data_IF_826550134156
#
_entry.id   IF_826550134156
#
_cell.length_a   1.000
_cell.length_b   1.000
_cell.length_c   1.000
_cell.angle_alpha   90.00
_cell.angle_beta   90.00
_cell.angle_gamma   90.00
#
_symmetry.space_group_name_H-M   'P 1'
#
loop_
_entity.id
_entity.type
_entity.pdbx_description
1 polymer ?
#
# COMPACT_ATOMS: atom_id res chain seq x y z
N UNK A 1 -0.30 -4.26 5.04
CA UNK A 1 0.53 -4.30 5.43
C UNK A 1 1.68 -5.07 4.25
N UNK A 2 3.23 -4.76 4.41
CA UNK A 2 4.19 -4.70 3.15
C UNK A 2 5.20 -5.10 3.99
N UNK A 3 6.09 -6.28 3.48
CA UNK A 3 7.47 -6.49 4.01
C UNK A 3 8.58 -6.11 3.15
N UNK A 4 9.32 -5.38 3.97
CA UNK A 4 10.10 -3.85 3.58
C UNK A 4 11.36 -3.84 4.53
N UNK A 5 12.14 -5.03 4.61
CA UNK A 5 13.49 -4.99 5.82
C UNK A 5 14.10 -4.12 6.03
N UNK A 6 14.66 -3.27 4.91
CA UNK A 6 15.92 -2.51 4.26
C UNK A 6 15.41 -1.04 4.37
N UNK A 7 14.09 -1.09 4.52
CA UNK A 7 12.87 0.33 4.49
C UNK A 7 13.58 1.17 5.53
N UNK A 8 13.67 2.58 5.63
CA UNK A 8 13.77 3.14 6.69
C UNK A 8 12.37 3.71 7.04
N UNK A 9 11.61 4.18 5.77
CA UNK A 9 9.88 4.28 6.44
C UNK A 9 9.50 3.79 4.90
N UNK A 10 8.12 3.43 5.15
CA UNK A 10 7.16 3.08 4.64
C UNK A 10 5.51 3.80 4.48
N UNK A 11 4.82 4.05 3.54
CA UNK A 11 3.72 5.53 3.31
C UNK A 11 2.76 4.19 3.04
N UNK A 12 1.15 3.73 3.16
CA UNK A 12 0.27 4.30 2.42
C UNK A 12 0.31 5.13 1.58
N UNK A 13 -0.59 4.83 0.45
CA UNK A 13 -0.56 5.84 -0.65
C UNK A 13 -2.32 5.47 -1.03
N UNK A 14 -2.76 6.60 -0.70
CA UNK A 14 -4.55 7.01 -0.67
C UNK A 14 -4.63 6.96 -1.94
N UNK A 15 -4.90 6.41 -3.66
CA UNK A 15 -4.98 8.04 -4.35
C UNK A 15 -6.15 7.93 -4.79
N UNK A 16 -7.08 8.87 -5.33
CA UNK A 16 -8.65 9.11 -5.89
C UNK A 16 -9.19 7.60 -6.49
N UNK A 17 -9.60 7.54 -5.93
CA UNK A 17 -10.38 6.29 -6.30
C UNK A 17 -10.84 6.42 -7.90
N UNK A 18 -10.25 5.20 -8.35
CA UNK A 18 -10.56 5.33 -10.06
C UNK A 18 -9.44 6.01 -11.14
N UNK A 19 -8.68 6.60 -10.27
CA UNK A 19 -7.69 7.19 -10.93
C UNK A 19 -6.48 6.24 -11.96
N UNK A 20 -5.93 5.05 -11.54
CA UNK A 20 -5.61 4.10 -11.96
C UNK A 20 -3.90 5.29 -11.68
N UNK A 21 -3.36 6.07 -10.99
CA UNK A 21 -2.23 6.96 -11.16
C UNK A 21 -1.97 6.95 -9.90
N UNK A 22 -0.84 7.02 -9.07
CA UNK A 22 -0.32 7.96 -7.97
C UNK A 22 -0.27 9.16 -7.69
N UNK A 23 -0.43 10.02 -8.47
CA UNK A 23 -0.39 11.28 -8.58
C UNK A 23 -1.87 11.97 -7.39
N UNK A 24 -0.95 12.97 -6.52
CA UNK A 24 -1.91 13.54 -5.68
C UNK A 24 -2.17 12.69 -4.76
N UNK A 25 -2.29 11.66 -4.94
CA UNK A 25 -2.24 10.65 -3.58
C UNK A 25 -2.08 10.81 -1.62
N UNK A 26 -2.75 10.94 -1.41
CA UNK A 26 -2.85 11.29 0.24
C UNK A 26 -1.92 9.99 0.82
N UNK A 27 -0.90 10.16 1.57
CA UNK A 27 0.18 9.53 2.35
C UNK A 27 0.07 9.64 3.89
N UNK A 28 -0.10 8.68 4.21
CA UNK A 28 -0.16 7.74 5.58
C UNK A 28 1.30 7.24 5.79
N UNK A 29 1.88 7.62 7.11
CA UNK A 29 2.71 6.78 7.58
C UNK A 29 2.37 5.20 8.22
N UNK A 30 3.21 4.22 7.65
CA UNK A 30 3.37 2.68 8.39
C UNK A 30 4.08 2.88 9.00
N UNK A 31 3.38 2.17 10.59
CA UNK A 31 4.24 1.51 11.69
C UNK A 31 5.11 0.39 11.57
N UNK A 32 6.11 -0.22 11.69
CA UNK A 32 6.83 -1.36 12.29
C UNK A 32 5.61 -2.05 12.72
N UNK A 33 5.14 -3.27 12.45
CA UNK A 33 4.49 -4.11 12.96
C UNK A 33 5.56 -5.90 13.38
N UNK A 34 5.14 -6.61 14.04
CA UNK A 34 5.65 -7.91 14.32
C UNK A 34 6.53 -8.02 14.77
N UNK A 35 6.65 -8.45 16.73
CA UNK A 35 7.98 -8.60 17.36
C UNK A 35 8.50 -9.42 16.84
N UNK A 36 8.10 -10.62 16.22
CA UNK A 36 8.51 -11.57 15.90
C UNK A 36 9.52 -11.95 14.58
N UNK A 37 8.95 -11.49 13.94
CA UNK A 37 9.55 -10.84 12.16
C UNK A 37 9.18 -9.66 11.83
N UNK A 38 11.10 -8.85 12.05
CA UNK A 38 11.31 -7.95 11.71
C UNK A 38 11.53 -7.45 10.35
N UNK A 39 10.78 -6.06 9.89
CA UNK A 39 10.67 -5.79 8.56
C UNK A 39 9.85 -5.39 7.40
N UNK A 40 8.16 -5.88 8.52
CA UNK A 40 6.45 -5.64 8.49
C UNK A 40 6.46 -4.38 8.69
N UNK A 41 5.79 -4.12 8.09
CA UNK A 41 4.93 -2.27 7.91
C UNK A 41 3.68 -2.49 7.59
N UNK A 42 2.88 -2.09 8.46
CA UNK A 42 1.22 -2.06 9.03
C UNK A 42 0.43 -0.11 9.25
N UNK A 43 -0.64 -0.76 8.61
CA UNK A 43 -1.40 0.98 9.14
C UNK A 43 -2.46 -0.30 9.80
N UNK A 44 -2.79 0.86 10.71
CA UNK A 44 -3.34 0.50 12.38
C UNK A 44 -5.26 0.19 12.04
N UNK A 45 -5.70 0.37 10.63
CA UNK A 45 -6.69 0.50 10.47
C UNK A 45 -7.03 -0.02 9.20
N UNK A 46 -7.89 -0.95 9.07
CA UNK A 46 -8.44 -1.73 7.81
C UNK A 46 -8.99 -0.81 6.69
N UNK A 47 -8.64 -1.19 5.52
CA UNK A 47 -8.97 -0.23 4.41
C UNK A 47 -9.93 -0.64 4.13
N UNK A 48 -11.24 0.30 3.81
CA UNK A 48 -12.55 0.01 3.30
C UNK A 48 -12.34 -1.10 1.68
N UNK A 49 -13.57 -1.85 1.08
CA UNK A 49 -13.85 -2.56 0.48
C UNK A 49 -13.56 -1.86 -0.64
N UNK A 50 -12.64 -1.83 -1.82
CA UNK A 50 -12.67 -1.80 -3.50
C UNK A 50 -12.00 -0.51 -2.91
N UNK A 51 -11.00 0.34 -2.06
CA UNK A 51 -10.41 1.05 -1.74
C UNK A 51 -8.90 0.65 -3.01
N UNK A 52 -8.76 1.61 -3.21
CA UNK A 52 -7.21 1.86 -4.47
C UNK A 52 -6.21 2.51 -3.36
N UNK A 53 -5.24 1.78 -3.58
CA UNK A 53 -4.01 1.44 -2.49
C UNK A 53 -2.40 1.74 -3.31
N UNK A 54 -1.37 1.68 -2.85
CA UNK A 54 0.06 1.56 -2.73
C UNK A 54 0.93 2.03 -1.86
N UNK A 55 1.81 1.36 -2.04
CA UNK A 55 2.80 2.07 -1.02
C UNK A 55 4.36 3.10 -1.80
N UNK A 56 4.75 4.10 -0.99
CA UNK A 56 6.09 4.53 -0.84
C UNK A 56 7.07 3.65 -0.27
N UNK A 57 8.18 3.42 -0.27
CA UNK A 57 9.28 3.12 0.12
C UNK A 57 10.53 4.34 0.25
N UNK A 58 10.86 4.69 1.19
CA UNK A 58 12.09 5.99 1.62
C UNK A 58 11.57 6.97 1.03
N UNK A 59 10.22 7.55 0.85
CA UNK A 59 9.50 8.59 0.13
C UNK A 59 9.82 8.39 -1.40
N UNK A 60 9.85 7.20 -1.77
CA UNK A 60 10.02 6.93 -3.51
C UNK A 60 8.51 6.87 -4.40
N UNK A 61 8.70 6.64 -5.62
CA UNK A 61 7.21 7.08 -6.43
C UNK A 61 6.87 5.31 -5.66
N UNK A 62 5.37 5.76 -6.09
CA UNK A 62 4.47 4.92 -5.76
C UNK A 62 4.11 3.65 -6.28
N UNK A 63 3.97 2.45 -5.44
CA UNK A 63 4.15 0.89 -5.82
C UNK A 63 3.16 0.17 -5.71
N UNK A 64 2.50 -0.42 -6.87
CA UNK A 64 1.64 -1.36 -6.26
C UNK A 64 2.23 -2.67 -5.67
N UNK A 65 0.74 -2.55 -4.47
CA UNK A 65 1.00 -3.42 -2.94
C UNK A 65 1.60 -5.33 -4.06
N UNK A 66 2.96 -6.07 -3.74
CA UNK A 66 3.27 -6.92 -4.60
C UNK A 66 2.08 -8.22 -3.88
N UNK A 67 1.72 -7.93 -2.89
CA UNK A 67 0.56 -9.41 -2.51
C UNK A 67 -0.78 -8.70 -2.83
N UNK A 68 -1.17 -7.92 -3.82
CA UNK A 68 -2.06 -7.66 -4.02
C UNK A 68 -3.10 -8.60 -4.73
N UNK A 69 -4.47 -8.93 -4.14
CA UNK A 69 -5.44 -9.59 -4.75
C UNK A 69 -6.10 -8.84 -5.89
N UNK A 70 -5.45 -7.61 -6.47
CA UNK A 70 -6.74 -7.19 -7.85
C UNK A 70 -5.89 -6.17 -7.93
N UNK A 71 -5.51 -6.11 -9.44
CA UNK A 71 -4.68 -5.24 -10.02
C UNK A 71 -5.48 -4.60 -11.33
N UNK A 72 -6.59 -3.81 -11.16
CA UNK A 72 -7.14 -2.95 -11.86
C UNK A 72 -6.37 -2.28 -13.24
N UNK A 73 -5.59 -1.57 -12.92
CA UNK A 73 -4.95 -0.65 -13.53
C UNK A 73 -3.62 -1.17 -13.86
N UNK A 74 -3.48 -2.54 -13.93
CA UNK A 74 -2.37 -2.73 -14.96
C UNK A 74 -0.75 -2.71 -13.65
N UNK A 75 -0.03 -3.12 -14.35
CA UNK A 75 1.36 -4.09 -13.23
C UNK A 75 1.71 -2.53 -12.49
N UNK A 76 1.65 -1.56 -13.10
CA UNK A 76 2.58 -0.23 -12.52
C UNK A 76 1.25 0.38 -11.74
N UNK A 77 -0.11 0.04 -11.51
CA UNK A 77 -1.19 1.05 -10.70
C UNK A 77 -1.53 0.80 -9.64
N UNK A 78 -2.71 1.30 -8.94
CA UNK A 78 -2.80 1.54 -7.50
C UNK A 78 -3.02 0.01 -7.50
N UNK A 79 -3.35 -0.53 -6.44
CA UNK A 79 -3.80 -1.78 -6.19
C UNK A 79 -5.37 -1.87 -5.36
N UNK A 80 -5.95 -2.48 -5.56
CA UNK A 80 -7.57 -2.43 -4.81
C UNK A 80 -7.43 -3.68 -3.70
N UNK A 81 -8.04 -3.17 -3.15
CA UNK A 81 -9.13 -3.78 -1.41
C UNK A 81 -10.01 -5.11 -2.64
N UNK A 82 -9.77 -6.09 -2.09
CA UNK A 82 -11.01 -6.98 -2.48
C UNK A 82 -11.54 -7.96 -1.95
N UNK A 83 -13.12 -8.11 -1.64
CA UNK A 83 -13.66 -9.00 -0.92
C UNK A 83 -13.44 -10.25 -1.47
N UNK A 84 -13.21 -11.33 -0.94
CA UNK A 84 -13.09 -13.32 -1.28
C UNK A 84 -14.28 -13.86 -0.78
N UNK A 85 -15.42 -12.90 0.46
CA UNK A 85 -16.43 -13.84 0.59
C UNK A 85 -18.11 -13.71 -0.49
#
# INVERSE_FOLDING_TARGET
MVWAPTARSVELLLPEQGSGSFEGAERLPLRLVGAHVPGWWGYDHELPWGTDYGYSVDGGPGRPDPRSPWQPYGVHGPSRTFDPA
#
